data_IF_667774657759
#
_entry.id   IF_667774657759
#
_cell.length_a   1.000
_cell.length_b   1.000
_cell.length_c   1.000
_cell.angle_alpha   90.00
_cell.angle_beta   90.00
_cell.angle_gamma   90.00
#
_symmetry.space_group_name_H-M   'P 1'
#
loop_
_entity.id
_entity.type
_entity.pdbx_description
1 polymer ?
#
# COMPACT_ATOMS: atom_id res chain seq x y z
N UNK A 1 -5.10 13.08 42.73
CA UNK A 1 -5.71 12.44 41.32
C UNK A 1 -5.52 12.86 39.90
N UNK A 2 -4.05 13.05 39.23
CA UNK A 2 -4.17 12.77 38.01
C UNK A 2 -5.05 12.04 36.88
N UNK A 3 -6.11 13.26 36.67
CA UNK A 3 -6.74 12.28 35.50
C UNK A 3 -5.90 12.30 34.29
N UNK A 4 -4.84 11.25 33.79
CA UNK A 4 -4.22 10.65 32.62
C UNK A 4 -4.97 10.90 31.84
N UNK A 5 -5.36 11.87 31.05
CA UNK A 5 -6.01 12.07 29.43
C UNK A 5 -5.37 11.05 28.77
N UNK A 6 -6.16 10.02 28.38
CA UNK A 6 -5.27 8.52 27.36
C UNK A 6 -4.92 9.75 25.90
N UNK A 7 -4.31 10.39 25.83
CA UNK A 7 -4.30 10.55 24.56
C UNK A 7 -4.55 9.63 23.58
N UNK A 8 -5.81 9.89 22.30
CA UNK A 8 -6.32 9.38 21.79
C UNK A 8 -5.21 8.60 20.20
N UNK A 9 -4.78 7.59 20.84
CA UNK A 9 -3.74 6.92 19.89
C UNK A 9 -4.36 7.03 18.31
N UNK A 10 -4.33 7.48 17.21
CA UNK A 10 -4.87 6.81 15.83
C UNK A 10 -4.82 5.10 15.56
N UNK A 11 -5.90 4.32 15.81
CA UNK A 11 -5.47 3.15 15.77
C UNK A 11 -4.65 2.62 14.23
N UNK A 12 -4.94 1.22 14.15
CA UNK A 12 -4.21 0.54 12.86
C UNK A 12 -5.90 -0.12 12.98
N UNK A 13 -6.17 0.01 11.51
CA UNK A 13 -7.77 -0.76 11.57
C UNK A 13 -7.17 -1.97 10.18
N UNK A 14 -7.76 -3.18 10.55
CA UNK A 14 -7.47 -4.58 9.64
C UNK A 14 -8.74 -4.97 9.14
N UNK A 15 -9.10 -5.10 7.86
CA UNK A 15 -9.94 -5.52 7.51
C UNK A 15 -9.73 -7.49 7.28
N UNK A 16 -11.23 -7.90 7.64
CA UNK A 16 -10.95 -9.43 7.84
C UNK A 16 -12.20 -10.31 7.69
N UNK A 17 -11.74 -10.90 6.39
CA UNK A 17 -13.40 -12.17 6.08
C UNK A 17 -12.75 -13.16 6.89
N UNK A 18 -11.77 -13.88 7.00
CA UNK A 18 -11.22 -15.31 7.54
C UNK A 18 -10.47 -15.99 6.27
N UNK A 19 -10.61 -15.17 5.30
CA UNK A 19 -9.66 -15.64 4.03
C UNK A 19 -8.07 -16.01 4.66
N UNK A 20 -7.50 -16.73 4.03
CA UNK A 20 -6.04 -16.59 4.06
C UNK A 20 -5.04 -15.13 3.68
N UNK A 21 -5.89 -14.65 2.78
CA UNK A 21 -5.41 -13.36 2.30
C UNK A 21 -5.51 -12.57 3.64
N UNK A 22 -6.68 -12.34 4.24
CA UNK A 22 -7.02 -11.36 5.55
C UNK A 22 -6.12 -11.78 6.56
N UNK A 23 -6.13 -12.85 7.07
CA UNK A 23 -5.29 -13.93 8.03
C UNK A 23 -3.95 -12.90 7.98
N UNK A 24 -3.17 -13.09 6.68
CA UNK A 24 -2.28 -12.26 6.77
C UNK A 24 -1.95 -11.14 6.95
N UNK A 25 -2.63 -10.25 6.31
CA UNK A 25 -3.15 -8.90 6.12
C UNK A 25 -3.13 -8.67 7.76
N UNK A 26 -3.88 -9.76 8.68
CA UNK A 26 -4.30 -9.38 10.08
C UNK A 26 -2.84 -9.40 10.56
N UNK A 27 -1.82 -10.54 10.56
CA UNK A 27 -0.40 -10.74 10.75
C UNK A 27 0.51 -9.01 10.52
N UNK A 28 0.44 -8.96 9.30
CA UNK A 28 1.15 -7.57 8.71
C UNK A 28 0.71 -6.40 9.83
N UNK A 29 -0.55 -6.24 9.84
CA UNK A 29 -1.66 -5.68 10.94
C UNK A 29 -0.76 -5.68 12.46
N UNK A 30 -0.64 -6.28 12.74
CA UNK A 30 -0.21 -6.59 14.53
C UNK A 30 1.28 -5.89 14.32
N UNK A 31 2.35 -6.38 13.42
CA UNK A 31 3.28 -6.38 13.64
C UNK A 31 3.47 -4.55 13.18
N UNK A 32 2.44 -3.73 12.18
CA UNK A 32 2.58 -3.05 12.07
C UNK A 32 2.04 -2.09 12.82
N UNK A 33 0.72 -2.16 13.69
CA UNK A 33 0.31 -1.71 15.46
C UNK A 33 1.77 -1.58 16.56
N UNK A 34 2.53 -2.68 16.65
CA UNK A 34 3.40 -2.82 17.47
C UNK A 34 4.52 -1.93 17.16
N UNK A 35 5.05 -2.15 16.09
CA UNK A 35 6.23 -0.85 15.43
C UNK A 35 5.21 0.47 15.68
N UNK A 36 4.35 1.25 15.71
CA UNK A 36 3.92 2.22 15.80
C UNK A 36 3.16 2.83 17.46
N UNK A 37 3.50 1.33 17.84
CA UNK A 37 2.67 1.56 19.16
C UNK A 37 1.76 1.87 19.61
N UNK A 38 0.32 1.90 18.26
CA UNK A 38 -0.66 1.74 17.90
C UNK A 38 -1.55 0.78 18.23
N UNK A 39 -3.07 0.82 18.96
CA UNK A 39 -4.21 0.16 18.93
C UNK A 39 -4.64 -0.65 17.65
N UNK A 40 -4.78 -1.93 17.52
CA UNK A 40 -5.20 -2.61 16.49
C UNK A 40 -7.20 -2.91 16.50
N UNK A 41 -7.30 -2.22 15.76
CA UNK A 41 -8.85 -2.67 15.47
C UNK A 41 -9.00 -3.56 14.41
N UNK A 42 -9.23 -5.06 14.74
CA UNK A 42 -9.68 -5.98 13.74
C UNK A 42 -11.26 -5.69 13.24
N UNK A 43 -11.25 -5.23 12.46
CA UNK A 43 -12.79 -5.07 11.69
C UNK A 43 -13.15 -6.27 11.20
N UNK A 44 -14.34 -6.84 11.02
CA UNK A 44 -15.41 -7.92 10.01
C UNK A 44 -16.63 -7.27 9.93
N UNK A 45 -17.05 -6.96 8.39
CA UNK A 45 -18.09 -6.77 7.73
C UNK A 45 -18.52 -8.05 7.44
N UNK A 46 -20.27 -8.26 8.05
CA UNK A 46 -21.25 -8.82 7.85
C UNK A 46 -21.81 -8.48 6.67
N UNK A 47 -22.26 -9.43 5.79
CA UNK A 47 -22.80 -9.03 4.27
C UNK A 47 -24.09 -9.53 4.87
N UNK A 48 -25.14 -8.49 4.03
CA UNK A 48 -26.34 -8.08 4.49
C UNK A 48 -27.39 -9.77 3.99
N UNK A 49 -26.50 -10.63 3.01
CA UNK A 49 -26.99 -11.62 2.32
C UNK A 49 -27.07 -12.90 3.54
N UNK A 50 -25.67 -12.61 4.50
CA UNK A 50 -25.67 -13.51 5.30
C UNK A 50 -27.01 -13.20 6.78
N UNK A 51 -27.20 -11.91 6.63
CA UNK A 51 -27.74 -11.61 7.70
C UNK A 51 -29.15 -12.16 7.39
N UNK A 52 -30.07 -11.75 5.60
CA UNK A 52 -30.91 -11.68 5.55
C UNK A 52 -31.31 -13.29 5.74
N UNK A 53 -30.37 -14.23 5.42
CA UNK A 53 -30.22 -15.80 5.10
C UNK A 53 -31.07 -16.06 6.66
N UNK A 54 -29.83 -15.77 8.01
CA UNK A 54 -29.96 -15.75 9.02
C UNK A 54 -31.22 -15.34 9.88
N UNK A 55 -31.51 -14.15 9.60
CA UNK A 55 -33.00 -13.29 9.53
C UNK A 55 -34.12 -14.33 9.32
N UNK A 56 -34.04 -15.02 7.99
CA UNK A 56 -35.05 -16.08 7.78
C UNK A 56 -35.18 -16.97 8.40
N UNK A 57 -34.02 -17.61 8.95
CA UNK A 57 -34.01 -19.18 10.00
C UNK A 57 -34.39 -19.13 11.34
N UNK A 58 -34.00 -17.71 11.61
CA UNK A 58 -34.66 -17.12 12.82
C UNK A 58 -36.02 -17.35 13.05
N UNK A 59 -36.51 -16.77 11.98
CA UNK A 59 -38.08 -16.62 11.66
C UNK A 59 -38.60 -18.05 11.92
N UNK A 60 -37.83 -19.12 11.41
CA UNK A 60 -38.60 -20.79 11.82
C UNK A 60 -38.55 -21.08 12.54
N UNK A 61 -38.15 -20.63 13.98
CA UNK A 61 -37.63 -20.69 15.36
C UNK A 61 -36.59 -21.60 15.92
N UNK A 62 -35.75 -22.06 15.08
CA UNK A 62 -34.62 -22.16 14.95
C UNK A 62 -33.35 -21.98 14.69
N UNK A 63 -32.82 -21.07 15.12
CA UNK A 63 -31.77 -20.42 14.55
C UNK A 63 -30.23 -21.05 15.57
N UNK A 64 -29.58 -22.04 15.36
CA UNK A 64 -28.00 -22.08 15.67
C UNK A 64 -27.10 -21.07 15.70
N UNK A 65 -27.33 -20.43 16.59
CA UNK A 65 -26.04 -19.09 16.69
C UNK A 65 -24.22 -20.28 16.07
N UNK A 66 -24.66 -19.98 14.84
CA UNK A 66 -23.72 -20.11 13.60
C UNK A 66 -22.45 -19.50 14.63
N UNK A 67 -21.54 -20.73 14.81
CA UNK A 67 -20.14 -19.71 15.27
C UNK A 67 -19.57 -19.11 14.52
N UNK A 68 -19.19 -18.07 14.79
CA UNK A 68 -18.66 -16.94 14.08
C UNK A 68 -17.11 -17.45 13.68
N UNK A 69 -16.85 -18.33 12.85
CA UNK A 69 -15.66 -18.93 12.48
C UNK A 69 -14.49 -17.82 11.74
N UNK A 70 -15.32 -16.80 11.70
CA UNK A 70 -14.21 -15.60 11.36
C UNK A 70 -13.28 -15.30 12.57
N UNK A 71 -14.31 -14.64 13.66
CA UNK A 71 -13.38 -14.54 15.48
C UNK A 71 -12.74 -15.64 15.53
N UNK A 72 -12.94 -16.52 15.55
CA UNK A 72 -12.04 -17.84 15.90
C UNK A 72 -10.78 -17.62 15.34
N UNK A 73 -10.93 -17.55 13.68
CA UNK A 73 -9.59 -17.67 12.95
C UNK A 73 -8.71 -16.34 13.37
N UNK A 74 -9.24 -15.34 13.72
CA UNK A 74 -9.02 -13.96 13.86
C UNK A 74 -7.96 -14.17 15.30
N UNK A 75 -8.84 -14.45 16.22
CA UNK A 75 -8.38 -14.78 17.87
C UNK A 75 -7.09 -15.96 17.93
N UNK A 76 -7.08 -17.24 17.13
CA UNK A 76 -6.40 -17.82 17.07
C UNK A 76 -4.17 -16.95 16.81
N UNK A 77 -4.46 -16.23 15.20
CA UNK A 77 -3.78 -15.72 15.07
C UNK A 77 -3.32 -14.94 15.92
N UNK A 78 -3.92 -13.89 16.57
CA UNK A 78 -3.95 -12.88 17.71
C UNK A 78 -2.98 -13.46 19.07
N UNK A 79 -3.88 -14.77 19.21
CA UNK A 79 -3.12 -15.39 20.28
C UNK A 79 -1.58 -16.35 20.27
N UNK A 80 -1.06 -16.63 18.96
CA UNK A 80 -0.47 -17.20 18.46
C UNK A 80 0.91 -16.41 18.60
N UNK A 81 0.47 -15.57 17.84
CA UNK A 81 1.56 -14.39 17.63
C UNK A 81 2.01 -13.76 19.03
N UNK A 82 1.05 -13.60 20.08
CA UNK A 82 1.47 -12.87 21.54
C UNK A 82 1.78 -11.49 20.98
N UNK A 83 1.00 -10.08 21.70
CA UNK A 83 0.29 -9.33 20.71
C UNK A 83 1.16 -8.23 22.10
N UNK A 84 1.80 -6.90 21.82
CA UNK A 84 2.12 -6.05 22.69
C UNK A 84 1.14 -4.90 22.75
N UNK A 85 -0.07 -5.03 21.75
CA UNK A 85 -0.80 -3.50 21.48
C UNK A 85 -1.67 -3.75 21.91
N UNK A 86 -2.82 -2.84 22.57
CA UNK A 86 -4.19 -3.06 23.00
C UNK A 86 -5.42 -4.05 21.32
N UNK A 87 -5.88 -4.90 21.56
CA UNK A 87 -6.70 -5.41 20.07
C UNK A 87 -8.39 -5.09 20.27
N UNK A 88 -8.93 -4.51 19.40
CA UNK A 88 -10.25 -4.49 19.55
C UNK A 88 -10.71 -4.89 17.97
N UNK A 89 -11.74 -6.19 18.72
CA UNK A 89 -12.59 -6.49 17.79
C UNK A 89 -14.34 -6.14 16.93
N UNK A 90 -13.97 -5.18 15.94
CA UNK A 90 -15.53 -5.03 15.68
C UNK A 90 -16.17 -5.52 14.48
N UNK A 91 -17.39 -5.54 14.94
CA UNK A 91 -18.32 -6.46 13.97
C UNK A 91 -19.43 -5.61 12.94
N UNK A 92 -19.21 -5.31 11.65
CA UNK A 92 -19.42 -4.12 11.08
C UNK A 92 -20.80 -4.47 10.27
N UNK A 93 -21.51 -3.88 9.43
CA UNK A 93 -23.10 -4.27 9.03
C UNK A 93 -22.91 -3.46 7.74
N UNK A 94 -23.32 -4.23 6.67
CA UNK A 94 -23.44 -3.10 5.32
C UNK A 94 -22.23 -3.41 4.01
N UNK A 95 -22.06 -2.84 3.40
CA UNK A 95 -21.11 -2.85 2.34
C UNK A 95 -19.44 -3.13 2.46
N UNK A 96 -18.73 -3.86 2.46
CA UNK A 96 -17.38 -3.83 2.84
C UNK A 96 -16.27 -2.53 2.35
N UNK A 97 -16.72 -2.41 1.36
CA UNK A 97 -16.01 -1.07 0.51
C UNK A 97 -16.90 0.55 1.16
N UNK A 98 -18.32 0.34 2.39
CA UNK A 98 -18.48 1.64 2.56
C UNK A 98 -18.05 1.38 4.46
N UNK A 99 -18.18 0.11 4.46
CA UNK A 99 -18.03 -0.09 6.54
C UNK A 99 -16.63 0.43 6.60
N UNK A 100 -15.45 -0.52 5.75
CA UNK A 100 -14.15 -0.19 6.33
C UNK A 100 -13.32 1.41 6.24
N UNK A 101 -14.27 2.02 5.01
CA UNK A 101 -13.41 3.18 5.00
C UNK A 101 -14.09 4.38 5.96
N UNK A 102 -15.55 3.94 6.46
CA UNK A 102 -16.11 4.37 7.44
C UNK A 102 -15.32 4.58 9.06
N UNK A 103 -15.22 3.18 9.37
CA UNK A 103 -14.20 2.67 10.44
C UNK A 103 -12.99 3.02 10.10
N UNK A 104 -12.06 3.30 8.89
CA UNK A 104 -10.57 3.81 9.07
C UNK A 104 -10.77 5.11 9.01
N UNK A 105 -11.94 6.04 9.77
CA UNK A 105 -11.60 7.47 9.40
C UNK A 105 -11.06 7.79 11.28
N UNK A 106 -10.03 8.40 10.94
CA UNK A 106 -8.85 9.09 11.56
C UNK A 106 -8.06 7.84 12.40
N UNK A 107 -8.11 6.71 11.53
CA UNK A 107 -7.24 5.85 11.72
C UNK A 107 -5.82 6.05 11.34
N UNK A 108 -4.67 5.75 11.62
CA UNK A 108 -3.22 5.84 11.17
C UNK A 108 -3.31 5.05 10.12
N UNK A 109 -3.92 3.88 9.87
CA UNK A 109 -3.59 2.76 8.94
C UNK A 109 -4.78 2.07 8.45
N UNK A 110 -5.38 1.91 7.24
CA UNK A 110 -5.82 0.45 7.22
C UNK A 110 -5.30 -0.51 6.47
N UNK A 111 -5.52 -2.04 6.90
CA UNK A 111 -4.71 -3.03 6.18
C UNK A 111 -5.94 -3.75 5.88
N UNK A 112 -5.86 -4.38 4.31
CA UNK A 112 -5.99 -5.49 3.81
C UNK A 112 -5.74 -6.43 3.05
N UNK A 113 -6.45 -7.70 3.18
CA UNK A 113 -5.86 -8.39 1.98
C UNK A 113 -5.45 -8.10 0.45
N UNK A 114 -5.08 -8.67 -0.40
CA UNK A 114 -5.13 -8.53 -1.73
C UNK A 114 -6.61 -8.79 -2.57
N UNK A 115 -7.41 -10.06 -1.87
CA UNK A 115 -7.61 -10.63 -2.06
C UNK A 115 -9.19 -11.37 -0.72
N UNK A 116 -10.33 -11.61 -0.91
CA UNK A 116 -11.07 -12.31 0.06
C UNK A 116 -11.61 -13.78 -0.79
N UNK A 117 -12.77 -13.95 -0.05
CA UNK A 117 -13.60 -15.59 -0.15
C UNK A 117 -14.14 -15.20 -1.52
N UNK A 118 -14.63 -14.54 -2.18
CA UNK A 118 -15.45 -14.46 -3.53
C UNK A 118 -14.59 -14.48 -4.87
N UNK A 119 -13.27 -14.54 -4.39
CA UNK A 119 -12.24 -13.68 -5.89
C UNK A 119 -12.09 -15.09 -6.56
N UNK A 120 -12.12 -14.83 -8.09
CA UNK A 120 -11.50 -15.57 -9.03
C UNK A 120 -9.82 -16.00 -9.24
N UNK A 121 -9.20 -17.20 -8.68
CA UNK A 121 -8.17 -17.69 -8.74
C UNK A 121 -6.80 -16.67 -9.58
N UNK A 122 -7.83 -16.39 -10.88
CA UNK A 122 -6.73 -16.08 -11.48
C UNK A 122 -6.66 -14.01 -11.35
N UNK A 123 -7.27 -14.01 -10.59
CA UNK A 123 -7.23 -12.68 -10.43
C UNK A 123 -6.33 -11.92 -9.11
N UNK A 124 -5.16 -11.25 -9.82
CA UNK A 124 -4.40 -10.55 -8.75
C UNK A 124 -4.39 -9.64 -7.79
N UNK A 125 -5.53 -8.53 -8.18
CA UNK A 125 -6.67 -7.59 -6.66
C UNK A 125 -7.97 -7.67 -6.78
N UNK A 126 -8.28 -7.70 -6.13
CA UNK A 126 -9.84 -8.01 -5.68
C UNK A 126 -10.30 -6.42 -5.63
N UNK A 127 -11.77 -6.88 -5.92
CA UNK A 127 -12.82 -5.45 -6.52
C UNK A 127 -12.40 -4.53 -5.12
N UNK A 128 -12.86 -5.39 -3.85
CA UNK A 128 -12.54 -4.76 -2.52
C UNK A 128 -11.35 -3.95 -2.11
N UNK A 129 -10.35 -4.38 -2.53
CA UNK A 129 -9.37 -3.90 -2.26
C UNK A 129 -8.35 -2.24 -3.18
N UNK A 130 -9.04 -2.98 -4.69
CA UNK A 130 -9.35 -1.63 -5.83
C UNK A 130 -10.11 -0.55 -5.59
N UNK A 131 -11.29 -1.10 -5.12
CA UNK A 131 -12.25 0.10 -4.31
C UNK A 131 -11.79 0.88 -3.46
N UNK A 132 -11.07 0.15 -2.20
CA UNK A 132 -10.51 0.71 -0.65
C UNK A 132 -9.28 1.56 -1.55
N UNK A 133 -8.48 1.46 -2.27
CA UNK A 133 -6.98 2.21 -2.38
C UNK A 133 -7.37 3.31 -3.25
N UNK A 134 -8.69 3.35 -3.96
CA UNK A 134 -9.56 4.73 -4.22
C UNK A 134 -10.08 5.23 -3.37
N UNK A 135 -10.59 4.85 -2.41
CA UNK A 135 -11.65 5.36 -1.50
C UNK A 135 -11.42 5.55 0.48
N UNK A 136 -10.25 4.91 0.57
CA UNK A 136 -9.86 4.95 1.66
C UNK A 136 -9.41 6.16 2.03
N UNK A 137 -10.19 6.97 3.51
CA UNK A 137 -9.89 8.15 4.02
C UNK A 137 -8.47 7.93 4.62
N UNK A 138 -7.45 7.23 5.04
CA UNK A 138 -6.33 7.06 5.39
C UNK A 138 -5.23 6.43 4.62
N UNK A 139 -4.07 6.44 4.74
CA UNK A 139 -2.88 5.32 4.08
C UNK A 139 -3.47 3.91 4.29
N UNK A 140 -3.85 3.43 2.88
CA UNK A 140 -4.25 1.84 2.95
C UNK A 140 -2.82 0.70 2.69
N UNK A 141 -2.82 -0.27 3.29
CA UNK A 141 -2.31 -1.56 2.78
C UNK A 141 -2.99 -2.52 2.19
N UNK A 142 -2.30 -2.73 0.80
CA UNK A 142 -2.80 -4.08 0.52
C UNK A 142 -1.69 -5.22 0.85
N UNK A 143 -1.77 -5.60 1.38
CA UNK A 143 -1.01 -7.46 1.72
C UNK A 143 -0.91 -8.32 0.92
N UNK A 144 -0.20 -8.87 -0.75
CA UNK A 144 -0.42 -9.64 -1.35
C UNK A 144 -0.47 -11.03 -1.10
N UNK A 145 -1.13 -11.84 -1.59
CA UNK A 145 -0.99 -13.28 -1.55
C UNK A 145 0.42 -13.91 -1.37
N UNK A 146 1.34 -13.69 -2.12
CA UNK A 146 2.54 -14.32 -2.53
C UNK A 146 4.07 -13.06 -1.61
N UNK A 147 3.03 -12.27 -0.72
CA UNK A 147 4.01 -11.71 0.30
C UNK A 147 5.23 -12.67 0.55
N UNK A 148 6.51 -12.42 0.27
CA UNK A 148 7.50 -13.05 1.05
C UNK A 148 7.37 -13.01 2.31
N UNK A 149 7.71 -14.49 3.25
CA UNK A 149 7.88 -14.58 4.45
C UNK A 149 8.42 -13.36 5.44
N UNK A 150 9.34 -13.25 4.76
CA UNK A 150 10.47 -11.91 4.86
C UNK A 150 10.19 -10.92 5.31
N UNK A 151 8.69 -10.22 4.32
CA UNK A 151 7.88 -8.97 4.52
C UNK A 151 6.99 -8.80 5.64
N UNK A 152 6.72 -10.64 6.29
CA UNK A 152 5.62 -10.81 7.21
C UNK A 152 6.82 -11.23 8.43
N UNK A 153 7.44 -11.76 8.84
CA UNK A 153 8.45 -11.79 9.60
C UNK A 153 8.61 -10.60 10.40
N UNK A 154 8.80 -10.37 11.49
CA UNK A 154 9.21 -10.08 12.54
C UNK A 154 10.98 -8.94 12.19
N UNK A 155 11.46 -9.35 11.65
CA UNK A 155 12.88 -9.07 11.30
C UNK A 155 12.41 -7.77 10.68
N UNK A 156 12.75 -6.34 11.58
CA UNK A 156 12.71 -5.02 11.73
C UNK A 156 13.77 -4.16 10.82
N UNK A 157 14.66 -5.75 9.95
CA UNK A 157 15.57 -5.14 8.82
C UNK A 157 15.75 -5.98 7.92
N UNK A 158 14.54 -6.59 7.87
CA UNK A 158 14.38 -7.16 6.05
C UNK A 158 14.15 -6.16 5.02
N UNK A 159 14.80 -6.21 4.32
CA UNK A 159 14.48 -5.25 2.89
C UNK A 159 14.31 -3.67 3.25
N UNK A 160 14.09 -2.79 2.07
CA UNK A 160 13.99 -1.67 2.36
C UNK A 160 12.51 -1.36 1.51
N UNK A 161 12.32 0.08 2.09
CA UNK A 161 11.18 0.94 1.90
C UNK A 161 11.29 1.70 0.27
N UNK A 162 10.51 1.36 -0.27
CA UNK A 162 10.78 1.82 -1.58
C UNK A 162 9.39 2.68 -2.11
N UNK A 163 9.79 3.90 -2.44
CA UNK A 163 9.26 4.98 -2.39
C UNK A 163 8.76 5.05 -4.52
N UNK A 164 7.39 5.28 -4.78
CA UNK A 164 7.06 5.41 -5.64
C UNK A 164 7.00 7.39 -6.19
N UNK A 165 7.85 8.22 -6.35
CA UNK A 165 8.05 9.56 -6.58
C UNK A 165 7.97 10.46 -7.89
N UNK A 166 7.32 11.38 -7.99
CA UNK A 166 6.69 11.74 -8.82
C UNK A 166 7.14 13.12 -8.39
N UNK A 167 8.17 14.12 -8.72
CA UNK A 167 8.40 15.15 -7.83
C UNK A 167 6.98 16.66 -7.55
N UNK A 168 6.28 16.25 -9.09
CA UNK A 168 5.39 17.23 -9.10
C UNK A 168 3.95 17.00 -8.26
N UNK A 169 4.08 15.25 -8.62
CA UNK A 169 2.31 14.75 -8.22
C UNK A 169 2.51 13.99 -7.00
N UNK A 170 3.84 13.54 -6.46
CA UNK A 170 3.39 12.80 -5.27
C UNK A 170 2.97 13.34 -4.16
N UNK A 171 2.05 13.10 -3.42
CA UNK A 171 1.57 14.33 -2.19
C UNK A 171 3.00 13.91 -0.72
N UNK A 172 2.86 14.97 -0.37
CA UNK A 172 3.38 15.01 0.47
C UNK A 172 3.78 14.14 1.74
N UNK A 173 2.50 13.51 1.61
CA UNK A 173 1.85 12.31 2.93
C UNK A 173 2.33 11.32 2.33
N UNK A 174 2.40 10.92 1.23
CA UNK A 174 2.87 9.91 0.84
C UNK A 174 4.64 9.84 1.49
N UNK A 175 6.10 10.73 0.83
CA UNK A 175 6.79 10.80 1.16
C UNK A 175 6.85 10.51 2.77
N UNK A 176 6.18 11.62 3.80
CA UNK A 176 6.37 11.63 4.84
C UNK A 176 5.76 9.90 5.34
N UNK A 177 5.19 9.62 5.07
CA UNK A 177 4.80 8.07 5.69
C UNK A 177 5.75 6.87 4.98
N UNK A 178 6.69 7.23 4.14
CA UNK A 178 7.38 6.55 3.04
C UNK A 178 9.09 6.80 4.24
N UNK A 179 9.17 8.33 4.85
CA UNK A 179 10.05 7.87 5.66
C UNK A 179 9.72 7.40 7.12
N UNK A 180 8.15 7.62 7.79
CA UNK A 180 8.35 6.73 8.97
C UNK A 180 8.13 5.47 8.93
N UNK A 181 8.08 5.20 7.76
CA UNK A 181 7.72 3.09 7.64
C UNK A 181 9.24 2.75 7.68
N UNK A 182 10.26 3.70 7.04
CA UNK A 182 11.65 3.19 6.69
C UNK A 182 12.23 3.35 8.11
N UNK A 183 11.95 4.53 9.13
CA UNK A 183 12.13 5.10 10.48
C UNK A 183 11.95 3.57 11.17
N UNK A 184 10.70 3.65 11.53
CA UNK A 184 10.09 2.43 12.53
C UNK A 184 10.75 0.99 12.16
N UNK A 185 10.82 1.01 10.81
CA UNK A 185 11.54 -0.17 10.63
C UNK A 185 12.80 -0.81 10.30
N UNK A 186 13.72 0.60 10.63
CA UNK A 186 15.41 0.84 10.63
C UNK A 186 15.71 0.17 9.58
N UNK A 187 15.36 0.35 8.32
CA UNK A 187 15.70 -0.11 7.03
C UNK A 187 15.73 1.39 6.19
N UNK A 188 16.49 1.54 5.06
CA UNK A 188 17.17 2.52 3.77
C UNK A 188 15.24 2.51 3.48
N UNK A 189 15.15 3.97 3.01
CA UNK A 189 14.52 4.24 2.01
C UNK A 189 14.85 4.47 0.30
N UNK A 190 14.42 3.59 -0.31
CA UNK A 190 14.54 4.36 -1.54
C UNK A 190 13.59 4.71 -2.39
N UNK A 191 14.00 6.10 -3.01
CA UNK A 191 13.29 6.46 -3.61
C UNK A 191 13.45 6.90 -5.23
N UNK A 192 12.23 6.34 -5.61
CA UNK A 192 12.54 5.86 -7.30
C UNK A 192 11.56 6.92 -8.28
N UNK A 193 12.63 7.76 -8.73
CA UNK A 193 11.87 8.60 -10.21
C UNK A 193 12.02 7.88 -11.11
N UNK A 194 10.70 7.67 -11.69
CA UNK A 194 11.10 7.75 -13.52
C UNK A 194 11.35 8.51 -14.17
N UNK A 195 12.09 8.76 -15.44
CA UNK A 195 11.68 10.02 -16.52
C UNK A 195 12.18 9.52 -17.81
N UNK A 196 10.90 10.42 -18.49
CA UNK A 196 10.85 9.90 -20.12
C UNK A 196 11.98 10.44 -20.75
N UNK A 197 12.97 9.20 -21.40
CA UNK A 197 13.97 9.77 -22.85
C UNK A 197 13.06 10.44 -23.68
N UNK A 198 13.80 11.37 -24.52
CA UNK A 198 13.22 12.03 -25.47
C UNK A 198 13.61 10.98 -26.79
N UNK A 199 12.29 11.15 -27.82
CA UNK A 199 12.38 9.82 -29.09
C UNK A 199 13.37 10.11 -29.69
N UNK A 200 14.56 8.58 -29.74
CA UNK A 200 15.65 9.40 -30.75
C UNK A 200 15.48 9.53 -31.85
N UNK A 201 16.14 10.33 -32.23
CA UNK A 201 16.73 10.92 -33.41
C UNK A 201 16.55 10.26 -34.47
N UNK A 202 15.60 10.22 -35.25
CA UNK A 202 15.24 9.00 -36.39
C UNK A 202 14.72 8.23 -36.25
N UNK A 203 13.44 8.43 -35.05
CA UNK A 203 12.77 7.10 -34.89
C UNK A 203 11.35 7.65 -35.83
N UNK A 204 11.62 8.91 -36.82
CA UNK A 204 10.31 8.88 -38.17
C UNK A 204 10.02 8.11 -39.66
N UNK A 205 11.16 6.69 -39.00
CA UNK A 205 11.26 5.84 -39.90
C UNK A 205 10.12 4.91 -39.53
N UNK A 206 9.68 4.39 -40.60
CA UNK A 206 8.50 3.40 -40.73
C UNK A 206 9.34 2.11 -39.20
N UNK A 207 8.46 1.26 -38.85
CA UNK A 207 9.37 0.62 -38.38
C UNK A 207 9.54 -0.52 -39.44
N UNK A 208 10.87 -1.09 -39.48
CA UNK A 208 11.29 -2.00 -40.17
C UNK A 208 10.24 -3.11 -39.73
N UNK A 209 9.59 -4.32 -40.72
CA UNK A 209 8.65 -5.10 -41.22
C UNK A 209 9.81 -6.09 -39.92
N UNK A 210 8.72 -6.71 -39.20
CA UNK A 210 8.91 -8.02 -38.14
C UNK A 210 9.60 -8.98 -38.31
N UNK A 211 9.50 -8.92 -39.95
CA UNK A 211 10.69 -10.36 -40.70
C UNK A 211 12.11 -9.72 -40.35
N UNK A 212 12.95 -9.00 -40.26
CA UNK A 212 14.34 -8.19 -40.19
C UNK A 212 14.52 -8.25 -38.23
N UNK A 213 14.90 -8.86 -37.94
CA UNK A 213 15.25 -8.74 -36.50
C UNK A 213 16.87 -8.24 -36.52
N UNK A 214 16.65 -7.00 -36.31
CA UNK A 214 17.54 -6.01 -36.83
C UNK A 214 17.78 -5.58 -35.09
N UNK A 215 19.19 -5.87 -35.18
CA UNK A 215 19.46 -5.52 -33.66
C UNK A 215 19.42 -4.06 -33.21
N UNK A 216 18.41 -3.25 -32.06
CA UNK A 216 18.62 -1.67 -31.59
C UNK A 216 20.07 -1.50 -31.84
N UNK A 217 20.19 0.06 -32.88
CA UNK A 217 21.50 0.34 -32.82
C UNK A 217 22.23 0.79 -31.79
N UNK A 218 23.20 0.76 -31.13
CA UNK A 218 23.89 1.09 -30.40
C UNK A 218 23.99 2.49 -30.30
N UNK A 219 23.50 3.05 -29.05
CA UNK A 219 22.83 4.88 -28.70
C UNK A 219 24.64 5.49 -29.25
N UNK A 220 24.11 6.53 -29.81
CA UNK A 220 25.25 7.48 -30.07
C UNK A 220 25.96 7.69 -28.84
N UNK A 221 27.23 8.37 -29.66
CA UNK A 221 27.99 9.09 -27.87
C UNK A 221 27.37 10.89 -27.44
N UNK A 222 26.35 10.99 -28.37
CA UNK A 222 26.01 12.39 -27.93
C UNK A 222 24.42 11.78 -27.62
N UNK A 223 23.82 11.23 -27.79
CA UNK A 223 22.67 10.41 -26.55
C UNK A 223 22.69 9.64 -25.39
N UNK A 224 24.08 9.49 -25.34
CA UNK A 224 24.36 9.11 -24.06
C UNK A 224 24.57 10.28 -22.92
N UNK A 225 25.68 11.10 -23.60
CA UNK A 225 25.72 12.37 -22.67
C UNK A 225 24.41 13.16 -22.36
N UNK A 226 23.50 12.97 -23.60
CA UNK A 226 22.21 13.86 -23.01
C UNK A 226 21.48 12.93 -22.06
N UNK A 227 20.90 11.45 -21.72
CA UNK A 227 20.84 10.39 -21.10
C UNK A 227 21.82 10.91 -19.53
N UNK A 228 22.64 11.03 -19.59
CA UNK A 228 23.07 11.27 -18.64
C UNK A 228 23.11 12.69 -17.73
N UNK A 229 22.58 13.92 -18.35
CA UNK A 229 22.51 15.18 -17.94
C UNK A 229 21.04 14.78 -17.86
N UNK A 230 19.98 14.28 -17.78
CA UNK A 230 18.72 13.82 -17.89
C UNK A 230 18.92 13.04 -16.29
N UNK A 231 19.32 12.37 -16.68
CA UNK A 231 20.10 11.43 -14.84
C UNK A 231 20.22 12.71 -13.70
N UNK A 232 21.09 13.30 -14.19
CA UNK A 232 21.52 14.45 -13.13
C UNK A 232 20.68 15.21 -12.57
N UNK A 233 20.09 15.90 -13.45
CA UNK A 233 18.76 16.51 -13.55
C UNK A 233 17.85 16.38 -12.51
N UNK A 234 17.12 14.56 -13.25
CA UNK A 234 16.40 14.01 -12.11
C UNK A 234 16.58 13.94 -10.97
N UNK A 235 17.97 13.04 -10.73
CA UNK A 235 18.43 13.33 -9.26
C UNK A 235 18.62 14.44 -8.09
N UNK A 236 18.61 15.87 -9.15
CA UNK A 236 18.66 16.68 -8.23
C UNK A 236 17.13 17.39 -7.72
N UNK A 237 16.44 17.22 -9.01
CA UNK A 237 14.91 17.20 -8.54
C UNK A 237 14.24 16.64 -7.25
N UNK A 238 14.88 15.55 -7.60
CA UNK A 238 14.40 14.78 -5.88
C UNK A 238 14.95 15.05 -5.08
N UNK A 239 16.54 15.41 -5.26
CA UNK A 239 17.17 15.73 -3.77
C UNK A 239 16.42 16.68 -3.42
N UNK A 240 16.17 17.84 -4.13
CA UNK A 240 15.32 19.71 -4.00
C UNK A 240 14.28 18.91 -3.28
N UNK A 241 13.32 17.69 -4.01
CA UNK A 241 12.03 17.91 -3.16
C UNK A 241 12.17 16.64 -1.99
N UNK A 242 13.03 16.18 -1.91
CA UNK A 242 13.04 14.78 -0.62
C UNK A 242 13.46 15.77 0.55
N UNK A 243 14.23 16.69 0.42
CA UNK A 243 15.50 17.32 1.52
C UNK A 243 14.77 17.98 2.80
N UNK A 244 13.40 18.52 2.60
CA UNK A 244 12.83 18.72 3.78
C UNK A 244 12.18 17.31 4.76
N UNK A 245 11.94 17.05 4.40
CA UNK A 245 11.85 15.41 4.49
C UNK A 245 12.94 14.75 5.43
N UNK A 246 13.81 14.47 4.57
CA UNK A 246 15.22 13.95 5.73
C UNK A 246 16.05 14.82 6.66
N UNK A 247 15.75 15.59 6.57
CA UNK A 247 16.32 16.84 7.88
C UNK A 247 15.17 16.41 8.96
N UNK A 248 13.78 16.37 8.66
CA UNK A 248 12.66 15.81 10.02
C UNK A 248 13.29 14.53 10.25
N UNK A 249 13.91 13.54 9.54
CA UNK A 249 14.07 11.77 9.59
C UNK A 249 15.70 11.55 9.27
N UNK A 250 16.54 12.12 10.41
CA UNK A 250 18.09 12.30 10.16
C UNK A 250 18.58 10.74 9.92
N UNK A 251 17.94 9.72 11.09
CA UNK A 251 18.16 8.44 11.00
C UNK A 251 17.77 7.90 9.72
N UNK A 252 16.96 8.06 8.87
CA UNK A 252 16.81 7.65 7.83
C UNK A 252 17.87 7.49 6.55
N UNK A 253 18.48 6.38 6.26
CA UNK A 253 19.11 6.32 5.36
C UNK A 253 18.36 6.49 4.06
N UNK A 254 18.69 7.32 3.06
CA UNK A 254 18.16 7.88 1.97
C UNK A 254 18.41 7.49 0.80
N UNK A 255 17.99 6.63 -0.18
CA UNK A 255 18.90 5.94 -1.36
C UNK A 255 18.04 6.64 -2.77
N UNK A 256 18.23 7.60 -3.17
CA UNK A 256 17.78 8.15 -4.30
C UNK A 256 18.19 7.97 -5.48
N UNK A 257 17.35 6.94 -6.28
CA UNK A 257 17.78 6.75 -7.92
C UNK A 257 16.02 7.18 -8.61
N UNK A 258 17.02 7.89 -10.17
CA UNK A 258 16.86 8.49 -10.57
C UNK A 258 17.10 7.00 -12.17
N UNK A 259 15.65 6.70 -12.65
CA UNK A 259 15.84 5.85 -13.74
C UNK A 259 15.13 6.28 -15.53
N UNK A 260 15.56 5.75 -16.50
CA UNK A 260 15.15 6.16 -17.46
C UNK A 260 13.54 5.13 -17.74
N UNK A 261 12.56 5.34 -18.17
CA UNK A 261 11.40 4.52 -18.19
C UNK A 261 10.47 4.25 -17.62
N UNK A 262 10.04 3.40 -17.21
CA UNK A 262 9.05 2.71 -16.72
C UNK A 262 8.70 2.82 -15.09
N UNK A 263 8.43 3.20 -14.31
CA UNK A 263 8.48 3.32 -13.21
C UNK A 263 7.60 2.15 -12.44
N UNK A 264 6.44 1.59 -12.93
CA UNK A 264 5.77 1.20 -12.41
C UNK A 264 6.75 -0.45 -12.41
N UNK A 265 7.39 -0.60 -13.41
CA UNK A 265 8.19 -1.75 -13.75
C UNK A 265 9.21 -1.75 -12.86
N UNK A 266 10.07 -0.91 -12.43
CA UNK A 266 11.01 -0.73 -11.52
C UNK A 266 10.61 -0.75 -10.02
N UNK A 267 9.47 -0.22 -9.67
CA UNK A 267 8.72 -0.64 -8.56
C UNK A 267 8.35 -1.89 -8.65
N UNK A 268 7.90 -2.75 -9.47
CA UNK A 268 7.30 -4.04 -9.54
C UNK A 268 8.74 -4.72 -8.79
N UNK A 269 9.62 -4.53 -9.77
CA UNK A 269 10.82 -5.53 -10.04
C UNK A 269 11.85 -5.37 -8.30
N UNK A 270 11.74 -4.18 -7.97
CA UNK A 270 12.65 -4.02 -6.95
C UNK A 270 11.39 -4.11 -5.41
N UNK A 271 10.23 -4.40 -5.10
CA UNK A 271 9.62 -5.13 -4.60
C UNK A 271 9.44 -6.35 -4.38
N UNK A 272 10.35 -7.10 -5.10
CA UNK A 272 11.16 -8.53 -4.56
C UNK A 272 12.12 -8.78 -3.60
N UNK A 273 12.57 -7.35 -3.21
CA UNK A 273 13.61 -7.55 -2.18
C UNK A 273 13.09 -6.28 -1.53
N UNK A 274 11.78 -5.69 -1.37
CA UNK A 274 11.54 -4.38 -0.48
C UNK A 274 10.84 -5.01 0.84
N UNK A 275 10.91 -4.67 1.68
CA UNK A 275 9.57 -4.87 2.67
C UNK A 275 8.52 -4.44 2.63
N UNK A 276 8.20 -2.92 2.18
CA UNK A 276 7.42 -2.05 1.85
C UNK A 276 7.45 -1.35 0.36
N UNK A 277 5.88 -1.31 -0.47
CA UNK A 277 6.62 0.17 -1.44
C UNK A 277 5.28 0.89 -1.20
N UNK A 278 5.74 2.44 -1.52
CA UNK A 278 4.74 3.23 -0.81
C UNK A 278 4.31 3.73 -2.25
N UNK A 279 3.32 4.43 -2.56
CA UNK A 279 2.83 5.17 -4.03
C UNK A 279 1.98 6.00 -3.42
N UNK A 280 1.75 7.26 -3.69
CA UNK A 280 0.61 8.16 -3.55
C UNK A 280 -0.66 7.92 -4.41
N UNK A 281 -1.53 8.18 -4.00
CA UNK A 281 -2.97 8.42 -4.58
C UNK A 281 -3.17 10.18 -5.29
N UNK A 282 -3.29 10.01 -6.60
CA UNK A 282 -3.26 11.06 -7.49
C UNK A 282 -4.33 11.70 -7.19
N UNK A 283 -4.99 12.80 -7.23
CA UNK A 283 -6.23 13.64 -7.22
C UNK A 283 -5.80 14.16 -8.70
N UNK A 284 -6.56 13.49 -10.16
CA UNK A 284 -6.77 13.84 -11.66
C UNK A 284 -7.83 15.40 -11.10
N UNK A 285 -7.56 16.05 -11.19
CA UNK A 285 -8.50 17.67 -10.79
C UNK A 285 -9.15 17.79 -12.19
N UNK A 286 -9.06 17.08 -13.27
CA UNK A 286 -9.78 17.32 -14.20
C UNK A 286 -10.91 16.94 -14.78
N UNK A 287 -11.88 15.33 -13.83
CA UNK A 287 -13.25 14.81 -14.52
C UNK A 287 -13.60 14.48 -13.20
N UNK A 288 -13.56 14.63 -12.02
CA UNK A 288 -14.24 14.49 -10.73
C UNK A 288 -14.46 12.99 -10.34
N UNK A 289 -13.86 12.37 -11.57
CA UNK A 289 -13.85 10.61 -10.95
C UNK A 289 -12.30 10.50 -10.11
N UNK A 290 -12.65 9.73 -8.88
CA UNK A 290 -11.72 9.01 -8.06
C UNK A 290 -10.96 8.03 -8.84
N UNK A 291 -9.90 8.06 -9.39
CA UNK A 291 -8.73 7.42 -9.81
C UNK A 291 -7.37 6.89 -9.44
N UNK A 292 -6.97 5.46 -9.34
CA UNK A 292 -6.14 5.39 -8.83
C UNK A 292 -4.89 5.50 -10.20
N UNK A 293 -4.05 6.24 -9.93
CA UNK A 293 -2.82 6.01 -10.97
C UNK A 293 -2.25 4.96 -11.56
N UNK A 294 -1.90 5.06 -12.92
CA UNK A 294 -1.35 4.01 -13.61
C UNK A 294 0.05 2.97 -12.90
N UNK A 295 0.57 4.21 -12.15
CA UNK A 295 1.63 3.43 -11.53
C UNK A 295 1.21 2.33 -10.50
N UNK A 296 0.31 3.20 -9.27
CA UNK A 296 0.22 2.69 -7.91
C UNK A 296 -1.10 1.21 -8.49
N UNK A 297 -1.61 1.52 -9.51
CA UNK A 297 -2.54 0.33 -10.21
C UNK A 297 -1.83 -0.80 -10.64
N UNK A 298 -0.49 -0.48 -10.88
CA UNK A 298 0.15 -1.76 -11.61
C UNK A 298 1.05 -2.64 -10.59
N UNK A 299 1.13 -1.72 -9.82
CA UNK A 299 2.03 -1.91 -8.55
C UNK A 299 1.46 -2.72 -7.34
N UNK A 300 0.31 -2.31 -6.92
CA UNK A 300 -1.04 -3.03 -6.54
C UNK A 300 -0.92 -4.69 -7.30
N UNK A 301 -1.32 -4.74 -8.53
CA UNK A 301 -1.13 -5.72 -9.00
C UNK A 301 -0.24 -6.87 -8.80
N UNK A 302 1.04 -6.59 -9.01
CA UNK A 302 2.21 -6.99 -9.82
C UNK A 302 3.18 -7.05 -8.30
N UNK A 303 3.25 -6.34 -7.35
CA UNK A 303 4.06 -6.05 -6.21
C UNK A 303 4.34 -7.67 -5.85
N UNK A 304 5.26 -7.57 -5.10
CA UNK A 304 5.66 -9.25 -4.22
C UNK A 304 6.05 -8.94 -3.08
N UNK A 305 5.41 -7.39 -2.22
CA UNK A 305 5.73 -7.31 -1.60
C UNK A 305 4.21 -6.22 -0.67
N UNK A 306 3.85 -5.93 0.62
CA UNK A 306 2.48 -5.05 0.75
C UNK A 306 3.06 -4.07 0.07
N UNK A 307 2.00 -3.46 -0.35
CA UNK A 307 1.62 -2.18 -0.74
C UNK A 307 0.91 -0.95 -0.57
N UNK A 308 1.72 -0.03 -0.09
CA UNK A 308 0.71 1.44 0.94
C UNK A 308 0.53 2.21 -0.61
N UNK A 309 -0.93 2.62 -0.05
CA UNK A 309 -1.39 3.87 -1.41
C UNK A 309 -2.32 4.82 -0.18
N UNK A 310 -1.45 5.96 -0.28
CA UNK A 310 -1.35 7.09 0.00
C UNK A 310 -2.11 8.22 -0.12
N UNK A 311 -3.08 8.64 0.33
CA UNK A 311 -4.15 9.35 -0.26
C UNK A 311 -3.93 11.08 0.17
N UNK A 312 -3.64 12.09 -0.91
CA UNK A 312 -3.46 13.28 -0.41
C UNK A 312 -4.40 13.48 0.70
N UNK A 313 -3.86 14.65 1.44
CA UNK A 313 -4.72 14.81 2.66
C UNK A 313 -5.93 15.28 2.69
N UNK A 314 -7.19 14.47 2.76
CA UNK A 314 -8.36 15.54 3.56
C UNK A 314 -7.94 16.23 4.58
N UNK A 315 -7.95 17.51 4.01
CA UNK A 315 -8.12 18.91 4.97
C UNK A 315 -8.11 18.02 6.08
N UNK A 316 -7.92 18.18 7.42
CA UNK A 316 -8.38 17.76 8.41
C UNK A 316 -6.71 16.91 9.78
N UNK A 317 -5.61 17.30 9.68
CA UNK A 317 -4.96 16.79 10.53
C UNK A 317 -4.34 15.89 10.68
N UNK A 318 -2.88 15.53 10.89
CA UNK A 318 -2.21 14.73 11.48
C UNK A 318 -1.29 16.16 12.55
N UNK A 319 -2.14 16.42 13.30
CA UNK A 319 -1.22 17.34 14.63
C UNK A 319 -1.61 17.07 16.02
#
# INVERSE_FOLDING_TARGET
>A
MSDASTAYEPPVVVGVDGSEHSLRALEWALSAAEGLGAPLVVAHVRSDALQLGAARIASLGTAPELPDTVARAVRTVVEERGHRVPVRYDSLDGSVTDALPAAARGARLLVTGSRGHGGFASLLLGSTSRTLAMTAPCPLVVVPHEARAAALADDAGAGRVLLGLHTEETPDEAVEFAFEAAHHRGVPLEAVTAFRLPPPQGALLPAPSPALQVPPPLPLADEVEETEELVKEAEREQEERLRPFAARWPGVELVPVAVPGDAAGRLVEGSRDAGLVVVGRHHRHRFGSLLIGSVAHAVLHHAHCPVAVVPPEAAGSWT
#
